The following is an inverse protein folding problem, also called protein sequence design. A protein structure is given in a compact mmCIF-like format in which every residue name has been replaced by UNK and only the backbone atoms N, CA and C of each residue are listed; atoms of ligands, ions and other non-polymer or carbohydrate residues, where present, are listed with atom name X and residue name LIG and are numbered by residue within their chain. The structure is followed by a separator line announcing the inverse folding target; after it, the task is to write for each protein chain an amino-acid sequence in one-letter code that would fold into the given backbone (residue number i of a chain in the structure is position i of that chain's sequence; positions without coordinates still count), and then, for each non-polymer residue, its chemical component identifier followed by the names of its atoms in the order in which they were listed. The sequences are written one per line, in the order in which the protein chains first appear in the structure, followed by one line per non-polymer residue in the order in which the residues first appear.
data_IF_117978811561
#
_entry.id   IF_117978811561
#
_cell.length_a   1.000
_cell.length_b   1.000
_cell.length_c   1.000
_cell.angle_alpha   90.00
_cell.angle_beta   90.00
_cell.angle_gamma   90.00
#
_symmetry.space_group_name_H-M   'P 1'
#
loop_
_entity.id
_entity.type
_entity.pdbx_description
1 polymer ?
#
# COMPACT_ATOMS: atom_id res chain seq x y z
N UNK A 1 -23.05 -15.89 -13.39
CA UNK A 1 -23.71 -15.30 -12.03
C UNK A 1 -22.38 -14.19 -11.64
N UNK A 2 -22.38 -13.11 -11.24
CA UNK A 2 -21.58 -12.13 -10.52
C UNK A 2 -20.28 -12.73 -9.62
N UNK A 3 -18.93 -12.20 -9.69
CA UNK A 3 -18.23 -12.22 -8.05
C UNK A 3 -18.86 -11.58 -7.25
N UNK A 4 -20.20 -10.19 -7.39
CA UNK A 4 -20.88 -9.71 -6.02
C UNK A 4 -21.95 -10.72 -5.48
N UNK A 5 -22.64 -11.11 -6.42
CA UNK A 5 -23.63 -12.26 -6.23
C UNK A 5 -23.48 -13.41 -5.27
N UNK A 6 -22.22 -14.05 -5.78
CA UNK A 6 -21.36 -15.03 -4.93
C UNK A 6 -21.12 -14.46 -4.31
N UNK A 7 -20.37 -13.60 -3.63
CA UNK A 7 -19.78 -13.16 -2.10
C UNK A 7 -21.28 -13.21 -1.12
N UNK A 8 -22.37 -12.36 -1.71
CA UNK A 8 -23.11 -12.05 -0.91
C UNK A 8 -24.36 -13.49 -0.91
N UNK A 9 -24.26 -14.05 -1.64
CA UNK A 9 -25.03 -15.00 -1.51
C UNK A 9 -24.03 -16.79 -0.19
N UNK A 10 -22.81 -16.56 -0.16
CA UNK A 10 -22.01 -16.93 0.67
C UNK A 10 -22.01 -16.54 1.68
N UNK A 11 -22.41 -15.13 1.91
CA UNK A 11 -22.20 -14.46 3.00
C UNK A 11 -23.94 -14.38 4.03
N UNK A 12 -24.97 -14.54 2.84
CA UNK A 12 -26.56 -15.13 3.27
C UNK A 12 -26.55 -16.34 4.16
N UNK A 13 -25.57 -17.21 3.75
CA UNK A 13 -25.84 -18.78 4.47
C UNK A 13 -24.61 -18.51 6.07
N UNK A 14 -24.11 -17.63 6.11
CA UNK A 14 -23.25 -17.52 7.03
C UNK A 14 -22.87 -16.15 8.16
N UNK A 15 -23.97 -16.14 9.45
CA UNK A 15 -24.35 -15.11 10.03
C UNK A 15 -23.50 -14.53 11.01
N UNK A 16 -22.14 -15.49 11.19
CA UNK A 16 -20.84 -15.12 11.96
C UNK A 16 -20.16 -14.52 10.69
N UNK A 17 -20.57 -14.37 9.81
CA UNK A 17 -19.34 -13.87 8.66
C UNK A 17 -18.56 -14.73 8.53
N UNK A 18 -17.69 -13.93 7.81
CA UNK A 18 -16.37 -14.90 7.06
C UNK A 18 -15.23 -13.75 6.61
N UNK A 19 -14.28 -14.49 6.90
CA UNK A 19 -12.85 -13.96 6.34
C UNK A 19 -12.47 -13.90 5.14
N UNK A 20 -11.96 -12.77 4.42
CA UNK A 20 -11.58 -12.75 2.97
C UNK A 20 -11.06 -13.84 2.35
N UNK A 21 -10.11 -14.82 3.17
CA UNK A 21 -9.46 -15.87 3.00
C UNK A 21 -10.27 -17.80 2.88
N UNK A 22 -11.26 -17.56 4.03
CA UNK A 22 -12.81 -18.41 3.91
C UNK A 22 -13.70 -18.12 2.92
N UNK A 23 -13.56 -16.88 2.13
CA UNK A 23 -14.41 -16.76 1.20
C UNK A 23 -13.86 -17.38 -0.03
N UNK A 24 -12.11 -16.71 -0.31
CA UNK A 24 -11.46 -16.98 -1.32
C UNK A 24 -11.30 -18.77 -1.72
N UNK A 25 -11.21 -19.34 -0.61
CA UNK A 25 -10.92 -21.29 -0.74
C UNK A 25 -12.68 -21.30 -0.97
N UNK A 26 -13.68 -20.85 -0.64
CA UNK A 26 -15.09 -21.57 -0.84
C UNK A 26 -15.68 -20.76 -2.20
N UNK A 27 -15.18 -20.05 -2.64
CA UNK A 27 -15.38 -19.28 -4.04
C UNK A 27 -14.94 -20.11 -5.33
N UNK A 28 -13.60 -20.92 -4.32
CA UNK A 28 -12.11 -21.28 -5.66
C UNK A 28 -11.61 -20.26 -6.24
N UNK A 29 -11.47 -18.92 -5.57
CA UNK A 29 -11.20 -17.54 -6.04
C UNK A 29 -9.82 -17.10 -5.68
N UNK A 30 -9.15 -15.95 -6.36
CA UNK A 30 -8.23 -15.66 -5.92
C UNK A 30 -8.01 -14.88 -4.30
N UNK A 31 -7.78 -15.13 -3.42
CA UNK A 31 -7.85 -14.43 -2.44
C UNK A 31 -8.00 -12.37 -2.69
N UNK A 32 -7.35 -11.57 -3.47
CA UNK A 32 -7.02 -10.88 -3.91
C UNK A 32 -8.47 -10.12 -4.59
N UNK A 33 -8.86 -11.14 -5.39
CA UNK A 33 -10.98 -10.61 -6.18
C UNK A 33 -11.32 -10.53 -5.40
N UNK A 34 -11.04 -11.80 -3.92
CA UNK A 34 -12.47 -11.52 -2.77
C UNK A 34 -12.01 -10.44 -1.90
N UNK A 35 -10.84 -9.69 -1.70
CA UNK A 35 -10.83 -8.86 -0.97
C UNK A 35 -11.30 -7.10 -1.51
N UNK A 36 -10.71 -7.36 -2.38
CA UNK A 36 -11.42 -6.16 -3.46
C UNK A 36 -12.68 -5.69 -3.62
N UNK A 37 -13.27 -7.11 -4.06
CA UNK A 37 -14.78 -7.19 -3.81
C UNK A 37 -15.50 -6.60 -2.33
N UNK A 38 -14.93 -7.37 -1.39
CA UNK A 38 -15.79 -7.16 -0.22
C UNK A 38 -15.50 -5.94 0.57
N UNK A 39 -14.24 -5.31 0.14
CA UNK A 39 -13.88 -3.98 0.70
C UNK A 39 -14.68 -2.24 -0.56
N UNK A 40 -15.12 -3.16 -1.92
CA UNK A 40 -16.00 -2.48 -2.80
C UNK A 40 -17.70 -2.66 -1.99
N UNK A 41 -17.84 -3.70 -1.60
CA UNK A 41 -19.56 -4.05 -0.88
C UNK A 41 -19.70 -3.24 0.32
N UNK A 42 -18.44 -3.42 0.80
CA UNK A 42 -18.76 -2.34 2.51
C UNK A 42 -18.86 -0.72 1.71
N UNK A 43 -18.17 -0.20 0.88
CA UNK A 43 -18.51 1.09 0.54
C UNK A 43 -19.76 1.30 -0.29
N UNK A 44 -20.04 0.21 -0.66
CA UNK A 44 -21.90 0.33 -1.17
C UNK A 44 -22.88 -0.24 0.25
N UNK A 45 -22.40 -0.15 1.38
CA UNK A 45 -23.17 -0.32 2.49
C UNK A 45 -23.85 -2.06 2.68
N UNK A 46 -23.05 -2.67 1.89
CA UNK A 46 -24.35 -4.41 2.02
C UNK A 46 -23.46 -5.31 3.03
N UNK A 47 -22.30 -4.49 3.00
CA UNK A 47 -21.16 -5.56 4.21
C UNK A 47 -20.42 -4.74 4.80
N UNK A 48 -20.44 -5.11 6.31
CA UNK A 48 -19.52 -4.58 7.63
C UNK A 48 -18.21 -6.03 7.41
N UNK A 49 -16.80 -4.65 7.33
CA UNK A 49 -15.54 -5.47 8.20
C UNK A 49 -15.56 -5.24 9.39
N UNK A 50 -15.59 -6.36 9.87
CA UNK A 50 -15.21 -6.03 11.55
C UNK A 50 -14.36 -6.40 11.54
N UNK A 51 -12.63 -5.37 11.82
CA UNK A 51 -11.78 -5.94 12.38
C UNK A 51 -11.37 -6.06 13.65
N UNK A 52 -12.28 -5.81 15.08
CA UNK A 52 -11.90 -6.02 16.09
C UNK A 52 -11.29 -7.10 17.34
N UNK A 53 -11.10 -8.46 16.11
CA UNK A 53 -10.33 -9.37 16.79
C UNK A 53 -8.83 -9.62 15.97
N UNK A 54 -8.71 -8.76 15.18
CA UNK A 54 -7.62 -8.90 14.16
C UNK A 54 -7.67 -9.30 13.35
N UNK A 55 -8.50 -10.40 12.92
CA UNK A 55 -8.82 -10.86 11.69
C UNK A 55 -9.81 -10.18 10.94
N UNK A 56 -10.14 -9.79 9.87
CA UNK A 56 -11.29 -8.39 9.53
C UNK A 56 -11.88 -10.15 9.04
N UNK A 57 -13.78 -10.01 9.43
CA UNK A 57 -14.50 -10.43 9.08
C UNK A 57 -15.78 -9.78 8.38
N UNK A 58 -16.11 -10.97 7.04
CA UNK A 58 -17.05 -10.17 6.40
C UNK A 58 -18.49 -9.96 6.89
N UNK A 59 -19.39 -9.02 6.66
CA UNK A 59 -20.89 -9.76 7.27
C UNK A 59 -21.67 -8.70 6.50
N UNK A 60 -22.97 -9.67 6.38
CA UNK A 60 -24.30 -8.97 5.65
C UNK A 60 -24.78 -7.73 6.61
N UNK A 61 -24.88 -6.41 6.18
CA UNK A 61 -25.74 -6.06 6.65
C UNK A 61 -27.29 -6.00 6.71
N UNK A 62 -27.77 -7.00 7.61
CA UNK A 62 -29.56 -6.85 7.21
C UNK A 62 -30.43 -6.28 7.77
N UNK A 63 -31.02 -5.72 6.65
CA UNK A 63 -32.35 -5.44 7.04
C UNK A 63 -33.15 -6.03 7.64
N UNK A 64 -33.12 -5.66 8.87
CA UNK A 64 -33.90 -6.58 10.04
C UNK A 64 -34.16 -5.85 10.63
N UNK A 65 -35.52 -5.12 10.77
CA UNK A 65 -35.82 -3.86 11.73
C UNK A 65 -36.21 -4.62 13.16
N UNK A 66 -35.32 -3.78 14.15
CA UNK A 66 -36.13 -3.21 15.66
C UNK A 66 -35.03 -2.32 16.13
N UNK A 67 -35.13 -1.30 15.98
CA UNK A 67 -34.72 0.23 16.57
C UNK A 67 -33.59 0.04 17.78
N UNK A 68 -32.73 0.91 16.98
CA UNK A 68 -32.29 1.87 18.26
C UNK A 68 -31.89 3.29 17.68
N UNK A 69 -33.02 4.31 17.96
CA UNK A 69 -32.96 5.58 17.59
C UNK A 69 -31.32 5.93 18.16
N UNK A 70 -30.63 6.48 17.44
CA UNK A 70 -29.58 7.36 17.94
C UNK A 70 -29.36 8.49 16.26
N UNK A 71 -29.99 9.40 16.29
CA UNK A 71 -29.31 10.71 15.27
C UNK A 71 -28.98 10.80 14.00
N UNK A 72 -29.89 10.58 12.70
CA UNK A 72 -28.83 11.45 11.81
C UNK A 72 -27.41 11.91 11.71
N UNK A 73 -26.86 11.76 11.15
CA UNK A 73 -25.82 12.37 10.83
C UNK A 73 -25.75 13.46 9.72
N UNK A 74 -25.22 14.85 10.05
CA UNK A 74 -25.24 15.55 8.98
C UNK A 74 -24.17 15.34 7.50
N UNK A 75 -24.46 15.60 6.40
CA UNK A 75 -24.43 14.90 5.14
C UNK A 75 -22.91 14.83 5.37
N UNK A 76 -22.05 14.02 5.41
CA UNK A 76 -20.68 13.35 5.89
C UNK A 76 -20.03 13.52 4.85
N UNK A 77 -18.98 15.11 5.13
CA UNK A 77 -17.86 15.51 4.68
C UNK A 77 -16.99 14.35 4.47
N UNK A 78 -16.61 13.57 3.47
CA UNK A 78 -15.36 12.53 3.64
C UNK A 78 -14.57 13.00 4.47
N UNK A 79 -14.56 12.07 5.32
CA UNK A 79 -13.61 11.75 6.67
C UNK A 79 -12.83 11.00 6.08
N UNK A 80 -11.75 11.67 5.26
CA UNK A 80 -10.51 10.55 5.19
C UNK A 80 -9.95 10.12 6.44
N UNK A 81 -10.53 8.42 6.03
CA UNK A 81 -10.06 7.61 6.88
C UNK A 81 -8.33 7.73 7.22
N UNK A 82 -7.87 7.57 8.79
CA UNK A 82 -6.62 7.86 8.93
C UNK A 82 -6.08 6.73 7.74
N UNK A 83 -4.99 6.92 7.02
CA UNK A 83 -4.12 5.79 6.25
C UNK A 83 -3.81 4.69 7.99
N UNK A 84 -4.39 4.06 7.77
CA UNK A 84 -3.94 2.36 8.37
C UNK A 84 -2.19 2.02 9.07
N UNK A 85 -1.93 2.88 8.54
CA UNK A 85 -0.47 3.11 9.14
C UNK A 85 -0.02 4.66 9.31
N UNK A 86 0.65 4.71 10.28
CA UNK A 86 1.24 5.85 10.42
C UNK A 86 2.34 6.64 9.38
N UNK A 87 2.15 7.87 8.77
CA UNK A 87 3.74 8.01 8.07
C UNK A 87 5.12 7.86 8.90
N UNK A 88 6.15 7.44 8.92
CA UNK A 88 6.69 6.65 7.25
C UNK A 88 6.51 5.19 7.31
N UNK A 89 5.44 4.15 7.52
CA UNK A 89 5.56 3.00 7.22
C UNK A 89 5.40 2.84 5.74
N UNK A 90 6.08 1.76 5.54
CA UNK A 90 5.57 0.92 4.01
C UNK A 90 4.55 1.56 3.22
N UNK A 91 3.41 1.06 3.92
CA UNK A 91 2.43 1.04 3.29
C UNK A 91 1.71 1.92 3.50
N UNK A 92 1.48 2.97 3.91
CA UNK A 92 1.56 4.78 4.28
C UNK A 92 1.87 5.34 2.96
N UNK A 93 3.37 5.06 3.26
CA UNK A 93 3.93 5.54 1.65
C UNK A 93 3.89 5.27 0.39
N UNK A 94 3.90 4.04 -0.01
CA UNK A 94 3.08 3.56 -1.16
C UNK A 94 1.70 3.99 -1.68
N UNK A 95 0.85 4.06 -0.63
CA UNK A 95 -0.69 4.60 -0.48
C UNK A 95 -0.65 6.17 -1.10
N UNK A 96 0.43 6.96 -0.53
CA UNK A 96 0.85 8.18 -0.37
C UNK A 96 0.98 8.61 -1.85
N UNK A 97 2.13 7.59 -2.61
CA UNK A 97 2.64 7.76 -3.67
C UNK A 97 1.70 7.33 -4.58
N UNK A 98 1.01 6.20 -4.69
CA UNK A 98 -0.35 6.22 -5.64
C UNK A 98 -1.24 6.66 -5.55
N UNK A 99 -1.33 7.68 -4.28
CA UNK A 99 -2.64 8.95 -4.76
C UNK A 99 -1.93 9.84 -5.31
N UNK A 100 -0.68 10.45 -5.46
CA UNK A 100 -0.15 11.45 -6.10
C UNK A 100 -0.04 11.05 -7.59
N UNK A 101 0.33 9.38 -7.83
CA UNK A 101 0.37 9.63 -9.18
C UNK A 101 -0.94 8.94 -9.73
N UNK A 102 -1.90 9.17 -9.29
CA UNK A 102 -3.44 8.96 -9.63
C UNK A 102 -3.64 10.81 -10.23
N UNK A 103 -3.39 11.46 -9.72
CA UNK A 103 -3.56 12.90 -9.65
C UNK A 103 -2.61 14.13 -10.70
N UNK A 104 -1.34 13.22 -11.19
CA UNK A 104 -0.42 12.75 -12.17
C UNK A 104 -0.85 12.39 -13.08
N UNK A 105 -2.12 12.04 -13.65
CA UNK A 105 -2.59 11.08 -14.39
C UNK A 105 -2.36 10.28 -14.75
N UNK A 106 -1.02 9.76 -13.85
CA UNK A 106 -0.80 7.87 -14.14
C UNK A 106 -1.57 6.55 -13.95
N UNK A 107 -2.39 5.92 -14.70
CA UNK A 107 -2.90 5.18 -14.79
C UNK A 107 -1.90 4.09 -14.27
N UNK A 108 -2.63 3.27 -12.77
CA UNK A 108 -2.55 2.26 -12.42
C UNK A 108 -2.12 0.92 -12.73
N UNK A 109 -1.18 0.17 -12.94
CA UNK A 109 -1.36 -1.22 -13.80
C UNK A 109 -1.15 -2.11 -12.35
N UNK A 110 -0.69 -2.07 -11.63
CA UNK A 110 0.04 -2.95 -10.09
C UNK A 110 0.12 -1.94 -9.07
N UNK A 111 -0.39 -2.43 -7.94
CA UNK A 111 -0.13 -2.55 -6.19
C UNK A 111 0.08 -3.85 -5.65
N UNK A 112 1.23 -4.31 -5.10
CA UNK A 112 1.48 -5.58 -4.34
C UNK A 112 1.12 -4.88 -2.83
N UNK A 113 0.30 -6.17 -2.65
CA UNK A 113 -0.09 -6.27 -1.03
C UNK A 113 1.34 -6.14 -0.43
N UNK A 114 1.95 -5.08 0.09
CA UNK A 114 3.41 -5.27 1.48
C UNK A 114 3.00 -5.94 2.21
N UNK A 115 1.78 -6.17 3.00
CA UNK A 115 1.37 -6.86 4.02
C UNK A 115 1.43 -8.14 3.68
N UNK A 116 0.82 -8.56 3.10
CA UNK A 116 0.88 -10.33 2.44
C UNK A 116 2.22 -10.74 1.79
N UNK A 117 3.57 -9.78 1.63
CA UNK A 117 4.82 -9.89 1.25
C UNK A 117 4.62 -11.08 0.09
N UNK A 118 4.08 -10.26 -1.30
CA UNK A 118 3.96 -10.51 -2.09
C UNK A 118 5.12 -10.20 -2.74
N UNK A 119 5.29 -11.03 -3.80
CA UNK A 119 6.98 -11.05 -4.71
C UNK A 119 6.30 -10.05 -5.85
N UNK A 120 7.31 -9.80 -6.08
CA UNK A 120 7.50 -8.64 -6.95
C UNK A 120 7.26 -7.19 -6.73
N UNK A 121 7.49 -6.34 -8.28
CA UNK A 121 7.40 -4.49 -7.81
C UNK A 121 6.03 -4.56 -7.44
N UNK A 122 6.63 -2.88 -6.33
CA UNK A 122 5.63 -2.35 -5.38
C UNK A 122 4.29 -1.83 -5.79
N UNK A 123 4.62 -0.76 -6.89
CA UNK A 123 3.72 -0.12 -7.90
C UNK A 123 4.30 -0.39 -9.42
N UNK A 124 3.40 -0.49 -10.41
CA UNK A 124 3.30 -0.36 -11.63
C UNK A 124 2.90 0.69 -12.28
N UNK A 125 2.62 1.42 -13.00
CA UNK A 125 2.32 2.70 -13.33
C UNK A 125 2.47 3.14 -15.06
N UNK A 126 1.58 3.49 -15.88
CA UNK A 126 1.75 3.85 -16.92
C UNK A 126 1.25 5.39 -17.07
N UNK A 127 1.72 6.33 -18.17
CA UNK A 127 1.82 7.29 -18.82
C UNK A 127 2.28 7.95 -19.76
N UNK A 128 1.22 7.90 -20.97
CA UNK A 128 1.65 8.29 -22.55
C UNK A 128 2.94 7.41 -23.20
N UNK A 129 2.72 5.93 -22.95
CA UNK A 129 3.17 5.28 -23.23
C UNK A 129 5.07 5.14 -22.34
N UNK A 130 4.80 5.36 -21.27
CA UNK A 130 5.79 5.40 -20.08
C UNK A 130 5.84 4.79 -19.20
N UNK A 131 5.86 3.52 -18.76
CA UNK A 131 5.81 2.61 -17.65
C UNK A 131 6.56 3.05 -16.75
N UNK A 132 6.21 3.17 -15.45
CA UNK A 132 6.91 3.06 -14.63
C UNK A 132 6.90 1.98 -13.36
N UNK A 133 7.82 1.59 -13.18
CA UNK A 133 8.42 0.28 -11.74
C UNK A 133 8.83 0.87 -10.59
N UNK A 134 8.13 0.95 -9.56
CA UNK A 134 9.11 1.48 -8.64
C UNK A 134 8.77 0.67 -7.32
N UNK A 135 9.94 0.24 -6.45
CA UNK A 135 10.18 -0.05 -5.20
C UNK A 135 9.82 0.90 -4.39
N UNK A 136 9.49 0.59 -3.06
CA UNK A 136 8.59 1.57 -1.84
C UNK A 136 9.23 1.18 -0.89
N UNK A 137 9.98 1.71 0.03
CA UNK A 137 10.02 1.83 1.09
C UNK A 137 10.17 2.52 2.32
N UNK A 138 9.54 1.68 3.65
CA UNK A 138 9.20 3.59 4.53
C UNK A 138 10.33 3.63 5.26
N UNK A 139 10.45 4.11 6.50
CA UNK A 139 11.31 4.23 7.26
C UNK A 139 11.39 4.00 8.80
N UNK A 140 12.72 3.22 9.26
CA UNK A 140 12.21 2.26 10.49
C UNK A 140 12.35 3.29 11.60
N UNK A 141 11.22 2.70 12.39
CA UNK A 141 10.72 3.22 13.83
C UNK A 141 11.89 2.72 14.82
N UNK A 142 12.12 3.79 15.61
CA UNK A 142 13.15 3.63 16.55
C UNK A 142 12.91 2.17 17.81
N UNK A 143 11.20 1.47 17.65
CA UNK A 143 11.02 0.94 18.36
C UNK A 143 10.11 -0.65 17.74
N UNK A 144 10.34 -1.73 18.29
CA UNK A 144 9.52 -2.74 18.04
C UNK A 144 8.04 -2.44 17.31
N UNK A 145 7.67 -2.24 16.62
CA UNK A 145 6.35 -1.75 16.24
C UNK A 145 4.52 -3.12 16.30
N UNK A 146 5.10 -4.24 16.40
CA UNK A 146 4.32 -5.62 17.03
C UNK A 146 5.04 -6.45 17.54
N UNK A 147 4.34 -7.09 18.02
CA UNK A 147 5.09 -9.00 18.82
C UNK A 147 5.18 -8.50 20.47
N UNK A 148 5.71 -9.49 21.26
CA UNK A 148 6.10 -9.82 22.36
C UNK A 148 6.69 -8.54 23.15
N UNK A 149 7.70 -8.13 22.01
CA UNK A 149 8.86 -6.82 22.18
C UNK A 149 8.05 -5.18 21.59
N UNK A 150 6.71 -5.12 21.66
CA UNK A 150 6.24 -3.81 21.38
C UNK A 150 5.97 -2.71 21.73
N UNK A 151 6.84 -1.61 21.52
CA UNK A 151 7.29 -0.89 22.27
C UNK A 151 8.47 -0.44 22.89
N UNK A 152 9.43 -1.35 22.81
CA UNK A 152 10.83 -2.00 23.11
C UNK A 152 11.47 -1.18 22.19
N UNK A 153 12.88 -0.59 22.49
CA UNK A 153 14.00 0.07 21.49
C UNK A 153 14.30 -1.26 20.81
N UNK A 154 14.17 -0.79 19.21
CA UNK A 154 15.19 -2.10 18.91
C UNK A 154 16.64 -1.78 18.82
N UNK A 155 17.25 -2.97 19.10
CA UNK A 155 18.84 -2.95 19.37
C UNK A 155 19.97 -1.84 18.19
N UNK A 156 19.15 -2.09 16.83
CA UNK A 156 19.66 -1.47 15.43
C UNK A 156 19.87 -0.50 16.22
N UNK A 157 20.54 0.84 15.34
CA UNK A 157 19.99 2.14 15.20
C UNK A 157 18.63 2.60 13.88
N UNK A 158 17.99 3.15 13.53
CA UNK A 158 17.02 3.64 12.65
C UNK A 158 17.54 4.12 11.44
N UNK A 159 18.69 5.20 11.55
CA UNK A 159 19.61 5.58 10.50
C UNK A 159 20.46 4.74 9.89
N UNK A 160 21.24 3.48 10.80
CA UNK A 160 21.69 1.92 10.23
C UNK A 160 20.79 1.13 9.52
N UNK A 161 19.09 0.98 10.10
CA UNK A 161 18.71 -0.13 9.09
C UNK A 161 17.95 0.88 8.11
N UNK A 162 18.14 2.15 7.88
CA UNK A 162 17.84 2.79 6.86
C UNK A 162 18.48 2.52 5.38
N UNK A 163 19.86 2.60 5.91
CA UNK A 163 21.16 2.34 5.11
C UNK A 163 20.88 0.83 4.47
N UNK A 164 20.45 -0.01 5.14
CA UNK A 164 20.15 -1.61 4.81
C UNK A 164 18.81 -1.55 4.20
N UNK A 165 17.64 -0.77 4.52
CA UNK A 165 16.63 -1.18 3.46
C UNK A 165 17.10 0.16 1.79
N UNK A 166 17.77 0.85 2.24
CA UNK A 166 18.48 1.60 0.86
C UNK A 166 18.94 0.59 0.04
N UNK A 167 19.76 0.03 0.53
CA UNK A 167 21.13 -1.26 0.04
C UNK A 167 19.93 -1.92 -0.51
N UNK A 168 18.87 -2.63 -0.12
CA UNK A 168 18.14 -3.81 -0.31
C UNK A 168 17.41 -3.56 -1.50
N UNK A 169 16.98 -1.74 -1.59
CA UNK A 169 15.81 -1.14 -2.80
C UNK A 169 16.91 -1.03 -3.84
N UNK A 170 17.95 -0.46 -3.60
CA UNK A 170 19.04 -0.26 -4.83
C UNK A 170 19.34 -1.38 -5.42
N UNK A 171 19.17 -2.70 -4.99
CA UNK A 171 19.74 -4.23 -5.75
C UNK A 171 18.47 -4.64 -6.23
N UNK A 172 16.89 -4.21 -6.15
CA UNK A 172 15.81 -4.85 -6.16
C UNK A 172 15.90 -3.81 -7.50
N UNK A 173 16.05 -2.38 -7.46
CA UNK A 173 15.96 -1.29 -8.90
C UNK A 173 17.17 -2.56 -9.95
N UNK A 174 18.32 -2.08 -9.60
CA UNK A 174 18.97 -3.05 -10.38
C UNK A 174 18.55 -4.26 -11.22
N UNK A 175 17.80 -5.14 -10.80
CA UNK A 175 17.26 -6.30 -11.21
C UNK A 175 16.21 -6.02 -11.97
N UNK A 176 15.24 -4.83 -11.80
CA UNK A 176 14.02 -4.25 -12.35
C UNK A 176 14.71 -3.76 -13.55
N UNK A 177 15.84 -3.36 -13.67
CA UNK A 177 16.06 -2.69 -15.02
C UNK A 177 17.18 -3.64 -15.34
N UNK A 178 17.89 -4.71 -15.19
CA UNK A 178 18.15 -5.85 -16.21
C UNK A 178 16.85 -6.60 -16.74
N UNK A 179 16.17 -6.53 -15.93
CA UNK A 179 14.75 -6.99 -16.02
C UNK A 179 13.98 -6.24 -17.46
N UNK A 180 14.02 -5.30 -17.48
CA UNK A 180 13.01 -4.58 -18.43
C UNK A 180 13.78 -3.22 -18.85
N UNK A 181 14.25 -2.68 -19.78
CA UNK A 181 14.94 -1.73 -20.02
C UNK A 181 14.24 -0.49 -21.07
N UNK A 182 13.17 -0.63 -20.85
CA UNK A 182 12.17 0.75 -21.77
C UNK A 182 11.38 1.14 -20.70
N UNK A 183 10.85 0.30 -19.35
CA UNK A 183 10.33 1.16 -18.18
C UNK A 183 11.38 2.08 -17.08
N UNK A 184 10.88 3.34 -16.98
CA UNK A 184 11.19 3.90 -15.79
C UNK A 184 11.52 3.47 -14.43
N UNK A 185 12.79 2.86 -13.81
CA UNK A 185 12.94 2.23 -12.37
C UNK A 185 12.94 3.53 -11.56
N UNK A 186 12.49 3.19 -10.15
CA UNK A 186 12.06 3.90 -9.23
C UNK A 186 12.77 3.62 -7.88
N UNK A 187 12.77 4.29 -6.91
CA UNK A 187 13.05 3.87 -5.68
C UNK A 187 12.28 5.04 -5.11
N UNK A 188 10.76 4.67 -4.30
CA UNK A 188 10.44 6.09 -3.24
C UNK A 188 10.96 5.41 -2.06
N UNK A 189 11.10 6.71 -1.31
CA UNK A 189 11.07 7.15 -0.18
C UNK A 189 10.73 7.64 0.54
N UNK A 190 10.26 7.73 1.81
CA UNK A 190 9.90 9.01 2.69
C UNK A 190 11.04 10.19 3.09
N UNK A 191 10.62 10.99 2.87
CA UNK A 191 11.24 12.59 3.07
C UNK A 191 12.09 12.45 4.43
N UNK A 192 13.05 12.14 4.26
CA UNK A 192 14.15 11.88 5.89
C UNK A 192 15.34 12.14 5.35
N UNK A 193 15.99 12.89 6.14
CA UNK A 193 17.47 13.89 6.55
C UNK A 193 18.60 12.23 5.98
N UNK A 194 18.09 11.29 6.83
CA UNK A 194 19.13 10.43 6.48
C UNK A 194 19.06 9.81 4.96
N UNK A 195 17.86 9.70 4.28
CA UNK A 195 17.76 9.17 2.82
C UNK A 195 18.44 10.46 1.86
N UNK A 196 18.29 11.53 2.24
CA UNK A 196 18.62 12.68 1.16
C UNK A 196 19.83 12.60 1.39
N UNK A 197 20.52 12.60 2.46
CA UNK A 197 22.09 12.46 2.51
C UNK A 197 22.90 11.37 1.98
N UNK A 198 22.35 10.36 2.06
CA UNK A 198 22.48 8.90 1.11
C UNK A 198 22.32 8.99 -0.21
N UNK A 199 21.09 9.71 -0.53
CA UNK A 199 21.35 9.59 -1.97
C UNK A 199 22.04 10.63 -2.69
N UNK A 200 22.09 11.61 -2.25
CA UNK A 200 23.02 12.90 -2.52
C UNK A 200 24.42 12.15 -2.95
N UNK A 201 25.10 11.38 -2.13
CA UNK A 201 26.17 10.60 -2.35
C UNK A 201 26.25 9.81 -3.22
N UNK A 202 25.17 9.00 -3.59
CA UNK A 202 25.39 8.12 -5.40
C UNK A 202 24.15 8.97 -6.31
N UNK A 203 24.31 9.96 -6.24
CA UNK A 203 22.93 10.53 -7.54
C UNK A 203 24.27 10.24 -8.52
N UNK A 204 24.99 10.34 -9.02
CA UNK A 204 25.46 10.28 -9.90
C UNK A 204 25.85 8.95 -10.76
N UNK A 205 26.11 8.13 -9.84
CA UNK A 205 25.63 6.61 -9.81
C UNK A 205 23.93 5.86 -10.27
N UNK A 206 23.02 7.01 -9.89
CA UNK A 206 21.85 6.29 -9.91
C UNK A 206 21.65 6.83 -11.35
N UNK A 207 22.47 7.78 -11.67
CA UNK A 207 22.11 8.46 -13.35
C UNK A 207 22.56 7.26 -14.23
N UNK A 208 23.76 7.05 -13.79
CA UNK A 208 24.40 6.27 -14.43
C UNK A 208 23.67 4.75 -15.12
N UNK A 209 23.33 4.15 -13.54
CA UNK A 209 22.32 2.99 -13.77
C UNK A 209 21.02 2.73 -14.23
N UNK A 210 20.76 4.47 -14.55
CA UNK A 210 19.00 4.21 -15.27
C UNK A 210 17.70 4.20 -13.96
N UNK A 211 18.61 4.49 -12.71
CA UNK A 211 17.69 4.47 -11.94
C UNK A 211 17.09 5.61 -10.84
N UNK A 212 16.27 6.27 -10.78
CA UNK A 212 15.69 7.79 -10.06
C UNK A 212 15.47 7.06 -8.69
N UNK A 213 15.82 8.05 -7.44
CA UNK A 213 15.36 7.95 -6.97
C UNK A 213 14.07 8.82 -5.63
N UNK A 214 13.08 8.76 -5.61
CA UNK A 214 12.22 9.76 -4.80
C UNK A 214 12.06 9.88 -3.31
N UNK A 215 12.20 10.97 -3.10
CA UNK A 215 12.22 11.45 -1.75
C UNK A 215 10.49 11.90 -1.69
N UNK A 216 9.89 11.56 -0.87
CA UNK A 216 8.03 11.74 -1.20
C UNK A 216 7.99 12.50 0.42
N UNK A 217 6.77 13.25 -0.07
CA UNK A 217 6.52 13.67 1.08
C UNK A 217 4.99 13.15 1.88
N UNK A 218 4.51 13.09 3.32
CA UNK A 218 3.37 12.27 3.45
C UNK A 218 1.76 12.70 2.30
N UNK A 219 1.90 13.56 1.13
CA UNK A 219 1.16 13.71 -0.17
C UNK A 219 1.40 12.39 -0.71
N UNK A 220 2.82 11.85 -0.86
CA UNK A 220 2.94 11.24 -1.75
C UNK A 220 3.57 11.93 -2.97
N UNK A 221 3.70 13.48 -2.86
CA UNK A 221 4.68 14.03 -3.77
C UNK A 221 6.07 14.30 -3.76
N UNK A 222 6.99 14.34 -4.50
CA UNK A 222 8.34 14.26 -4.71
C UNK A 222 8.62 15.45 -4.23
N UNK A 223 9.39 15.79 -2.94
CA UNK A 223 9.93 16.92 -2.44
C UNK A 223 11.15 17.12 -2.92
N UNK A 224 12.05 15.69 -3.56
CA UNK A 224 13.46 15.26 -4.03
C UNK A 224 13.18 14.49 -4.86
N UNK A 225 14.32 14.95 -6.28
CA UNK A 225 14.47 14.11 -7.07
C UNK A 225 16.07 13.32 -7.44
N UNK A 226 16.47 12.33 -7.52
CA UNK A 226 17.79 11.65 -7.63
C UNK A 226 18.05 10.92 -8.63
N UNK A 227 19.22 10.87 -9.60
CA UNK A 227 19.63 9.89 -10.42
C UNK A 227 18.46 10.29 -12.07
N UNK A 228 17.48 11.51 -11.53
CA UNK A 228 17.05 12.06 -12.78
C UNK A 228 17.70 12.14 -14.06
N UNK A 229 16.88 11.93 -15.05
CA UNK A 229 17.32 12.74 -16.27
C UNK A 229 16.62 13.95 -16.89
N UNK A 230 17.28 14.64 -17.65
CA UNK A 230 16.63 15.45 -18.87
C UNK A 230 15.63 14.41 -19.41
N UNK A 231 14.66 15.09 -19.27
CA UNK A 231 13.16 14.57 -20.07
C UNK A 231 13.78 15.04 -21.50
#
# INVERSE_FOLDING_TARGET
MSLRDEVIQVLEGHTDGMTDAQLAERLGKLHQQINQRCRQLATEGLLVRDAASGTIVNRLVRSDGAVSSQSAPPPSTVRSNPPAHPWPHEVAVQGALVGWLVRENWRIIRVADTEAQEQGTDVIADRDGVRLMVEVKGYPGPTHARGPKAGEPKPMPSTLQASHWLATALLRAMRMRGADQDSRIVIALPDATRYGALLSEIDQSLRGARIEAWLLTDRGEPSARFGAWPD
#
